data_IF_680274487575
#
_entry.id   IF_680274487575
#
_cell.length_a   1.000
_cell.length_b   1.000
_cell.length_c   1.000
_cell.angle_alpha   90.00
_cell.angle_beta   90.00
_cell.angle_gamma   90.00
#
_symmetry.space_group_name_H-M   'P 1'
#
loop_
_entity.id
_entity.type
_entity.pdbx_description
1 polymer ?
#
# COMPACT_ATOMS: atom_id res chain seq x y z
N UNK A 1 -4.75 13.28 -10.77
CA UNK A 1 -4.48 12.24 -10.24
C UNK A 1 -3.82 12.11 -9.13
N UNK A 2 -3.40 11.37 -8.59
CA UNK A 2 -2.31 10.95 -7.49
C UNK A 2 -2.45 9.63 -6.83
N UNK A 3 -0.80 9.60 -6.69
CA UNK A 3 -0.59 7.99 -6.39
C UNK A 3 -1.05 7.89 -4.51
N UNK A 4 -1.34 6.96 -4.59
CA UNK A 4 -2.16 6.35 -2.84
C UNK A 4 -0.87 4.55 -3.19
N UNK A 5 -0.19 4.63 -2.16
CA UNK A 5 0.62 3.67 -1.79
C UNK A 5 0.17 2.60 -1.26
N UNK A 6 0.43 1.14 -1.59
CA UNK A 6 -0.75 -0.22 -1.59
C UNK A 6 0.81 -1.23 -1.10
N UNK A 7 1.11 -1.55 0.02
CA UNK A 7 0.15 -0.65 1.38
C UNK A 7 1.02 0.77 1.98
N UNK A 8 0.58 1.40 2.48
CA UNK A 8 0.44 3.02 2.80
C UNK A 8 2.18 2.77 3.72
N UNK A 9 3.45 3.75 3.04
CA UNK A 9 4.48 3.56 3.34
C UNK A 9 4.82 3.91 4.85
N UNK A 10 3.79 4.69 5.40
CA UNK A 10 3.83 4.18 6.85
C UNK A 10 3.96 2.69 7.92
N UNK A 11 3.13 2.15 7.01
CA UNK A 11 3.14 0.67 7.54
C UNK A 11 4.41 -0.37 6.69
N UNK A 12 4.74 0.17 5.91
CA UNK A 12 5.92 -0.20 4.85
C UNK A 12 7.09 0.22 6.18
N UNK A 13 7.41 1.56 6.47
CA UNK A 13 8.35 2.12 7.05
C UNK A 13 8.23 1.54 8.75
N UNK A 14 7.44 0.84 9.03
CA UNK A 14 6.99 0.36 10.43
C UNK A 14 7.43 -1.18 10.35
N UNK A 15 7.16 -1.48 9.15
CA UNK A 15 7.70 -3.61 8.98
C UNK A 15 8.88 -3.15 9.00
N UNK A 16 9.99 -2.47 8.35
CA UNK A 16 11.32 -2.39 7.95
C UNK A 16 12.11 -2.78 9.75
N UNK A 17 11.39 -1.35 10.36
CA UNK A 17 11.90 -1.47 11.30
C UNK A 17 11.94 -2.44 12.34
N UNK A 18 10.60 -3.37 12.28
CA UNK A 18 10.27 -4.07 13.40
C UNK A 18 11.16 -5.71 12.59
N UNK A 19 11.62 -5.56 11.61
CA UNK A 19 12.57 -6.79 10.94
C UNK A 19 14.06 -6.32 11.09
N UNK A 20 14.41 -5.53 12.04
CA UNK A 20 16.01 -4.69 12.05
C UNK A 20 16.72 -4.27 10.41
N UNK A 21 15.96 -3.63 9.68
CA UNK A 21 16.25 -3.28 8.36
C UNK A 21 16.40 -2.01 8.85
N UNK A 22 17.27 -1.09 9.20
CA UNK A 22 17.73 0.30 9.47
C UNK A 22 18.05 0.73 7.75
N UNK A 23 16.82 1.74 7.67
CA UNK A 23 17.15 2.85 6.56
C UNK A 23 17.90 3.99 7.03
N UNK A 24 18.25 4.98 6.13
CA UNK A 24 18.90 6.17 6.39
C UNK A 24 17.58 7.00 5.42
N UNK A 25 17.36 8.15 5.65
CA UNK A 25 16.79 9.03 5.32
C UNK A 25 16.63 8.94 3.84
N UNK A 26 17.63 8.81 2.92
CA UNK A 26 18.07 8.69 1.51
C UNK A 26 17.08 7.10 0.89
N UNK A 27 17.30 5.90 1.69
CA UNK A 27 17.02 4.38 1.18
C UNK A 27 15.32 4.76 2.06
N UNK A 28 14.85 5.57 3.03
CA UNK A 28 13.69 5.60 3.02
C UNK A 28 12.76 6.37 1.88
N UNK A 29 13.73 7.34 1.74
CA UNK A 29 13.22 8.18 0.65
C UNK A 29 12.81 7.15 -0.84
N UNK A 30 13.96 6.23 -1.08
CA UNK A 30 14.16 5.40 -2.16
C UNK A 30 13.11 4.50 -2.21
N UNK A 31 13.07 4.10 -0.81
CA UNK A 31 11.91 2.79 -0.13
C UNK A 31 10.51 3.39 -0.93
N UNK A 32 10.02 4.72 -0.70
CA UNK A 32 9.12 5.21 -0.63
C UNK A 32 8.40 5.51 -2.33
N UNK A 33 9.96 5.74 -2.74
CA UNK A 33 9.51 6.09 -4.27
C UNK A 33 9.62 4.28 -5.24
N UNK A 34 9.93 3.41 -4.54
CA UNK A 34 9.25 2.05 -4.95
C UNK A 34 8.57 1.20 -4.50
N UNK A 35 7.99 2.02 -3.39
CA UNK A 35 6.58 1.32 -2.60
C UNK A 35 5.36 1.33 -3.96
N UNK A 36 4.94 0.40 -3.88
CA UNK A 36 3.71 0.31 -4.90
C UNK A 36 2.41 1.40 -4.94
N UNK A 37 2.27 1.98 -5.71
CA UNK A 37 0.94 2.70 -5.69
C UNK A 37 -0.12 2.71 -6.85
N UNK A 38 -1.33 2.94 -6.88
CA UNK A 38 -2.55 3.03 -7.49
C UNK A 38 -2.48 4.36 -7.76
N UNK A 39 -3.00 4.80 -9.30
CA UNK A 39 -2.91 6.08 -9.41
C UNK A 39 -4.44 6.51 -9.63
N UNK A 40 -5.11 7.19 -8.30
CA UNK A 40 -6.16 7.57 -8.28
C UNK A 40 -6.94 8.88 -8.70
N UNK A 41 -7.89 9.09 -8.76
CA UNK A 41 -8.92 10.88 -8.88
C UNK A 41 -8.22 11.08 -7.29
N UNK A 42 -8.06 12.56 -7.49
CA UNK A 42 -7.35 13.26 -6.60
C UNK A 42 -8.73 13.40 -5.25
N UNK A 43 -9.77 14.07 -5.53
CA UNK A 43 -11.09 13.77 -5.10
C UNK A 43 -11.46 12.51 -4.74
N UNK A 44 -10.98 11.21 -5.37
CA UNK A 44 -11.48 9.78 -4.38
C UNK A 44 -10.63 9.89 -3.53
N UNK A 45 -9.05 10.11 -3.63
CA UNK A 45 -7.88 9.91 -2.91
C UNK A 45 -8.04 10.50 -1.35
N UNK A 46 -8.86 11.60 -1.68
CA UNK A 46 -9.03 12.77 -0.51
C UNK A 46 -10.36 12.08 0.38
N UNK A 47 -11.27 11.33 -0.58
CA UNK A 47 -12.35 10.89 0.36
C UNK A 47 -12.30 9.50 1.02
N UNK A 48 -11.83 8.62 -0.45
CA UNK A 48 -11.74 7.16 -0.15
C UNK A 48 -10.67 6.62 0.70
N UNK A 49 -9.07 7.19 0.48
CA UNK A 49 -8.42 6.07 0.66
C UNK A 49 -8.65 6.15 2.41
N UNK A 50 -7.70 4.68 3.05
CA UNK A 50 -7.66 4.31 4.12
C UNK A 50 -6.56 5.02 5.15
N UNK A 51 -5.83 5.88 4.44
CA UNK A 51 -4.82 6.49 5.32
C UNK A 51 -4.10 7.92 4.79
N UNK A 52 -5.72 8.40 3.87
CA UNK A 52 -5.21 9.82 3.51
C UNK A 52 -5.21 10.80 4.66
N UNK A 53 -4.17 11.61 4.99
CA UNK A 53 -4.08 12.59 6.22
C UNK A 53 -4.61 12.09 7.78
N UNK A 54 -5.22 12.39 8.56
CA UNK A 54 -5.43 11.97 9.68
C UNK A 54 -6.08 10.94 9.80
N UNK A 55 -5.76 9.97 9.54
CA UNK A 55 -6.73 8.54 8.94
C UNK A 55 -5.41 7.30 9.46
N UNK A 56 -4.51 8.11 9.19
CA UNK A 56 -3.06 7.40 9.26
C UNK A 56 -2.81 7.11 10.95
N UNK A 57 -3.53 6.99 11.77
CA UNK A 57 -3.19 7.01 13.38
C UNK A 57 -1.93 6.49 13.42
N UNK A 58 -0.59 6.42 15.16
CA UNK A 58 -0.17 5.60 14.99
C UNK A 58 -0.49 4.14 15.57
N UNK A 59 -1.58 3.79 15.77
CA UNK A 59 -1.93 2.63 16.40
C UNK A 59 -2.44 2.01 14.93
N UNK A 60 -2.90 2.80 13.96
CA UNK A 60 -2.94 1.86 12.29
C UNK A 60 -1.97 1.40 11.73
N UNK A 61 -0.69 2.62 12.13
CA UNK A 61 0.52 1.95 11.44
C UNK A 61 1.25 0.96 12.31
N UNK A 62 1.20 0.62 13.24
CA UNK A 62 1.53 0.00 14.47
C UNK A 62 0.57 -1.52 13.84
N UNK A 63 -0.56 -1.65 13.62
CA UNK A 63 -1.47 -2.72 12.84
C UNK A 63 -1.02 -3.00 11.82
N UNK A 64 -1.15 -2.18 10.93
CA UNK A 64 -1.12 -2.14 9.65
C UNK A 64 0.45 -3.12 9.50
N UNK A 65 1.38 -2.31 9.63
CA UNK A 65 2.88 -2.54 9.99
C UNK A 65 3.35 -4.04 10.42
N UNK A 66 2.16 -4.89 10.86
CA UNK A 66 2.08 -6.29 11.12
C UNK A 66 2.26 -7.09 10.24
N UNK A 67 1.33 -6.92 9.22
CA UNK A 67 1.08 -7.42 8.15
C UNK A 67 0.55 -6.63 6.87
N UNK A 68 1.44 -6.83 5.91
CA UNK A 68 1.43 -5.62 5.12
C UNK A 68 0.65 -6.64 3.86
N UNK A 69 0.50 -7.74 3.50
CA UNK A 69 -0.18 -8.27 3.06
C UNK A 69 -1.92 -7.93 2.83
N UNK A 70 -2.74 -8.18 4.46
CA UNK A 70 -3.88 -7.83 5.09
C UNK A 70 -3.95 -6.43 4.77
N UNK A 71 -2.91 -5.65 4.63
CA UNK A 71 -3.37 -4.31 4.91
C UNK A 71 -3.61 -3.64 3.30
N UNK A 72 -2.87 -4.01 2.40
CA UNK A 72 -2.54 -4.32 0.94
C UNK A 72 -3.91 -4.40 0.28
N UNK A 73 -4.58 -5.80 1.27
CA UNK A 73 -5.46 -6.25 0.58
C UNK A 73 -7.11 -5.29 1.28
N UNK A 74 -6.52 -4.88 1.94
CA UNK A 74 -7.96 -3.59 2.70
C UNK A 74 -7.92 -2.45 1.78
N UNK A 75 -6.73 -2.37 1.48
CA UNK A 75 -6.77 -1.11 0.36
C UNK A 75 -7.40 -1.08 -0.78
N UNK A 76 -7.13 -2.42 -1.21
CA UNK A 76 -7.52 -2.85 -2.29
C UNK A 76 -8.90 -3.12 -2.30
N UNK A 77 -9.96 -3.36 -1.37
CA UNK A 77 -11.14 -3.28 -0.99
C UNK A 77 -11.81 -2.02 -0.50
N UNK A 78 -11.08 -1.19 -0.41
CA UNK A 78 -11.39 0.27 -0.52
C UNK A 78 -11.61 1.13 -1.68
N UNK A 79 -10.58 0.53 -2.60
CA UNK A 79 -10.85 1.13 -4.33
C UNK A 79 -11.50 0.10 -4.82
N UNK A 80 -11.85 -0.87 -4.82
CA UNK A 80 -12.70 -1.84 -5.73
C UNK A 80 -13.52 -1.23 -5.76
N UNK A 81 -15.01 -0.53 -4.84
CA UNK A 81 -15.96 0.02 -5.24
C UNK A 81 -16.00 1.08 -5.79
N UNK A 82 -14.50 2.28 -5.78
CA UNK A 82 -14.63 3.21 -6.60
C UNK A 82 -14.56 2.65 -7.94
N UNK A 83 -13.52 1.64 -8.32
CA UNK A 83 -13.45 1.57 -9.70
C UNK A 83 -14.45 1.31 -10.55
N UNK A 84 -15.51 0.20 -9.81
CA UNK A 84 -16.88 -0.08 -10.23
C UNK A 84 -17.65 1.08 -10.67
N UNK A 85 -17.90 2.18 -9.57
CA UNK A 85 -18.17 3.64 -10.18
C UNK A 85 -17.87 4.15 -11.30
N UNK A 86 -16.61 4.17 -11.52
CA UNK A 86 -15.65 4.23 -12.69
C UNK A 86 -16.02 3.62 -13.80
N UNK A 87 -16.44 2.69 -13.94
CA UNK A 87 -16.63 1.83 -15.36
C UNK A 87 -15.57 0.88 -15.40
N UNK A 88 -14.97 0.32 -14.51
CA UNK A 88 -13.94 -0.53 -14.53
C UNK A 88 -14.51 -2.27 -14.46
N UNK A 89 -13.90 -2.78 -15.66
CA UNK A 89 -14.46 -4.69 -15.60
C UNK A 89 -13.79 -4.65 -14.76
N UNK A 90 -14.60 -6.16 -13.95
CA UNK A 90 -14.00 -6.84 -13.07
C UNK A 90 -12.36 -7.43 -13.19
N UNK A 91 -12.47 -7.93 -14.50
CA UNK A 91 -10.94 -8.23 -14.74
C UNK A 91 -10.03 -7.21 -14.81
N UNK A 92 -10.45 -5.89 -14.74
CA UNK A 92 -9.03 -4.80 -14.86
C UNK A 92 -8.75 -5.02 -13.82
N UNK A 93 -9.50 -4.89 -12.56
CA UNK A 93 -10.02 -4.82 -11.23
C UNK A 93 -8.97 -5.77 -10.60
N UNK A 94 -9.31 -7.16 -11.04
CA UNK A 94 -8.52 -8.59 -10.49
C UNK A 94 -7.10 -8.17 -10.72
N UNK A 95 -6.82 -7.93 -12.44
CA UNK A 95 -5.54 -7.75 -12.88
C UNK A 95 -4.96 -7.14 -12.09
N UNK A 96 -4.95 -5.66 -12.13
CA UNK A 96 -4.91 -4.50 -10.45
C UNK A 96 -4.29 -4.90 -9.23
N UNK A 97 -5.15 -5.74 -9.08
CA UNK A 97 -5.44 -6.49 -7.85
C UNK A 97 -3.84 -7.52 -7.49
N UNK A 98 -3.78 -8.26 -7.96
CA UNK A 98 -3.15 -9.34 -8.66
C UNK A 98 -1.57 -8.47 -8.81
N UNK A 99 -1.77 -7.45 -9.50
CA UNK A 99 -0.18 -6.77 -10.37
C UNK A 99 0.40 -6.27 -9.06
N UNK A 100 -0.66 -5.51 -8.01
CA UNK A 100 0.06 -4.87 -7.29
C UNK A 100 0.68 -5.97 -6.21
N UNK A 101 -0.24 -7.26 -5.64
CA UNK A 101 0.73 -8.64 -5.08
C UNK A 101 1.66 -8.59 -5.81
N UNK A 102 1.82 -8.94 -6.66
CA UNK A 102 3.19 -9.52 -7.01
C UNK A 102 4.57 -8.61 -7.14
N UNK A 103 3.99 -7.14 -7.61
CA UNK A 103 4.91 -5.98 -7.37
C UNK A 103 5.04 -5.76 -5.58
N UNK A 104 4.56 -6.02 -4.96
CA UNK A 104 4.86 -5.94 -3.41
C UNK A 104 5.81 -7.43 -3.01
N UNK A 105 5.40 -8.69 -3.53
CA UNK A 105 5.92 -9.72 -3.12
C UNK A 105 7.65 -9.29 -3.50
N UNK A 106 7.91 -8.68 -4.84
CA UNK A 106 9.12 -8.96 -5.24
C UNK A 106 9.72 -8.00 -4.62
N UNK A 107 9.70 -6.94 -4.32
CA UNK A 107 9.95 -5.33 -3.25
C UNK A 107 10.26 -6.17 -1.80
N UNK A 108 9.21 -6.85 -1.24
CA UNK A 108 9.40 -6.99 0.57
C UNK A 108 10.42 -8.49 0.46
N UNK A 109 10.58 -9.10 -0.53
CA UNK A 109 11.15 -10.74 -0.57
C UNK A 109 12.66 -10.01 -0.71
N UNK A 110 12.77 -9.00 -1.12
CA UNK A 110 14.06 -8.24 -1.61
C UNK A 110 14.86 -7.69 -0.19
N UNK A 111 13.82 -7.16 0.62
CA UNK A 111 14.13 -6.62 1.54
C UNK A 111 14.14 -7.83 3.09
N UNK A 112 13.91 -9.00 2.37
CA UNK A 112 13.84 -9.78 3.60
C UNK A 112 12.32 -9.64 4.72
N UNK A 113 11.40 -8.66 4.35
CA UNK A 113 10.46 -8.83 4.85
C UNK A 113 9.14 -9.93 4.19
N UNK A 114 8.42 -10.44 5.14
CA UNK A 114 7.23 -11.32 4.83
C UNK A 114 6.15 -10.63 4.06
N UNK A 115 5.68 -11.32 3.16
CA UNK A 115 4.61 -10.87 2.51
C UNK A 115 3.90 -11.90 1.87
N UNK A 116 2.84 -12.83 2.59
CA UNK A 116 2.05 -13.98 2.29
C UNK A 116 0.60 -13.72 2.52
N UNK A 117 -0.14 -14.51 1.84
CA UNK A 117 -1.80 -14.76 2.22
C UNK A 117 -1.93 -15.10 3.62
#
# INVERSE_FOLDING_TARGET
>A
MTPDHIPPFAAVKDASRRHAVELSDSELKALRNNTNCVFVKTCSHIAESRTFSSRNSKEKIATDGSDLYKVAEADLDTWMPVWKREGWSQAKIDETRSGVHDFNKKLFDDMGIKYEP
#
